data_IF_534707334130
#
_entry.id   IF_534707334130
#
_cell.length_a   1.000
_cell.length_b   1.000
_cell.length_c   1.000
_cell.angle_alpha   90.00
_cell.angle_beta   90.00
_cell.angle_gamma   90.00
#
_symmetry.space_group_name_H-M   'P 1'
#
loop_
_entity.id
_entity.type
_entity.pdbx_description
1 polymer ?
#
# COMPACT_ATOMS: atom_id res chain seq x y z
N UNK A 1 14.32 52.70 9.72
CA UNK A 1 13.51 52.39 8.93
C UNK A 1 15.18 51.46 7.80
N UNK A 2 14.61 50.33 8.18
CA UNK A 2 15.19 49.33 6.88
C UNK A 2 14.27 48.52 7.21
N UNK A 3 13.43 48.47 6.14
CA UNK A 3 13.03 46.66 5.49
C UNK A 3 13.56 46.25 5.06
N UNK A 4 13.86 45.00 5.69
CA UNK A 4 14.38 43.26 5.24
C UNK A 4 13.58 43.04 4.04
N UNK A 5 13.63 42.68 3.04
CA UNK A 5 13.82 42.36 1.54
C UNK A 5 12.85 41.26 1.96
N UNK A 6 11.36 40.70 1.37
CA UNK A 6 11.10 39.42 1.16
C UNK A 6 11.94 38.56 0.16
N UNK A 7 12.18 37.78 0.96
CA UNK A 7 13.05 36.35 -0.63
C UNK A 7 12.06 35.84 -1.12
N UNK A 8 11.86 36.33 -2.25
CA UNK A 8 10.93 35.88 -3.10
C UNK A 8 11.74 34.86 -4.19
N UNK A 9 10.95 33.65 -4.22
CA UNK A 9 10.58 32.73 -5.50
C UNK A 9 12.18 31.98 -6.15
N UNK A 10 12.86 30.74 -5.48
CA UNK A 10 13.45 29.74 -6.07
C UNK A 10 12.10 28.70 -6.03
N UNK A 11 11.33 28.68 -4.75
CA UNK A 11 10.56 27.63 -4.00
C UNK A 11 9.34 26.91 -5.52
N UNK A 12 9.44 27.37 -6.65
CA UNK A 12 8.55 26.83 -7.43
C UNK A 12 8.72 25.35 -8.35
N UNK A 13 10.03 25.60 -8.49
CA UNK A 13 10.49 24.14 -9.76
C UNK A 13 10.92 23.42 -8.57
N UNK A 14 11.73 23.29 -7.53
CA UNK A 14 12.27 22.86 -6.33
C UNK A 14 11.18 21.82 -5.42
N UNK A 15 10.09 22.84 -5.70
CA UNK A 15 8.67 22.21 -5.13
C UNK A 15 7.72 20.90 -5.87
N UNK A 16 7.78 22.02 -7.39
CA UNK A 16 6.95 21.05 -8.24
C UNK A 16 7.94 19.27 -8.52
N UNK A 17 8.94 19.36 -8.61
CA UNK A 17 10.18 17.97 -8.72
C UNK A 17 9.64 17.35 -7.65
N UNK A 18 10.00 17.62 -6.31
CA UNK A 18 9.36 16.94 -4.98
C UNK A 18 7.92 16.75 -4.61
N UNK A 19 6.75 17.31 -5.46
CA UNK A 19 5.68 16.83 -4.98
C UNK A 19 5.62 16.08 -6.19
N UNK A 20 6.12 15.67 -7.49
CA UNK A 20 5.50 14.85 -8.67
C UNK A 20 7.21 13.84 -8.52
N UNK A 21 7.92 13.59 -7.56
CA UNK A 21 9.15 12.52 -7.56
C UNK A 21 8.92 11.27 -8.12
N UNK A 22 7.83 10.64 -7.60
CA UNK A 22 7.25 9.33 -7.74
C UNK A 22 7.09 9.61 -9.74
N UNK A 23 6.04 10.48 -9.92
CA UNK A 23 5.54 10.64 -11.01
C UNK A 23 7.03 10.04 -11.80
N UNK A 24 7.60 11.78 -11.92
CA UNK A 24 8.92 11.60 -12.81
C UNK A 24 9.87 10.81 -12.86
N UNK A 25 10.22 9.86 -11.54
CA UNK A 25 10.53 8.84 -12.02
C UNK A 25 10.30 7.79 -12.63
N UNK A 26 8.67 7.05 -12.18
CA UNK A 26 8.12 5.97 -13.06
C UNK A 26 7.86 6.63 -14.33
N UNK A 27 7.99 7.76 -15.26
CA UNK A 27 8.17 8.27 -16.52
C UNK A 27 9.45 7.88 -16.51
N UNK A 28 10.86 8.29 -16.35
CA UNK A 28 11.85 7.87 -16.56
C UNK A 28 12.56 6.23 -16.63
N UNK A 29 11.68 5.25 -15.69
CA UNK A 29 11.93 4.30 -15.67
C UNK A 29 11.12 3.85 -17.03
N UNK A 30 9.53 4.14 -17.43
CA UNK A 30 8.74 3.68 -18.16
C UNK A 30 10.18 4.17 -19.85
N UNK A 31 10.42 5.14 -19.79
CA UNK A 31 11.20 5.47 -21.14
C UNK A 31 12.90 4.35 -21.11
N UNK A 32 13.17 4.35 -19.52
CA UNK A 32 14.41 3.62 -19.91
C UNK A 32 14.19 2.26 -20.44
N UNK A 33 13.19 1.45 -19.89
CA UNK A 33 12.37 -0.04 -20.38
C UNK A 33 12.27 0.26 -21.41
N UNK A 34 11.22 0.97 -22.03
CA UNK A 34 10.99 1.23 -23.52
C UNK A 34 11.93 1.24 -24.82
N UNK A 35 13.75 2.04 -24.58
CA UNK A 35 14.43 1.76 -24.84
C UNK A 35 15.42 0.28 -24.84
N UNK A 36 15.38 0.50 -23.84
CA UNK A 36 16.59 -1.08 -23.51
C UNK A 36 15.87 -2.42 -22.92
N UNK A 37 14.55 -2.07 -23.25
CA UNK A 37 13.55 -3.42 -22.47
C UNK A 37 13.02 -4.22 -24.02
N UNK A 38 13.26 -5.52 -24.73
CA UNK A 38 12.89 -6.02 -25.87
C UNK A 38 11.12 -6.38 -25.26
N UNK A 39 10.29 -5.72 -26.11
CA UNK A 39 8.95 -6.29 -25.71
C UNK A 39 8.12 -5.09 -24.37
N UNK A 40 9.27 -4.12 -23.43
CA UNK A 40 8.43 -3.84 -22.43
C UNK A 40 7.49 -2.79 -22.71
N UNK A 41 7.20 -2.50 -23.99
CA UNK A 41 6.05 -1.44 -24.65
C UNK A 41 4.66 -2.30 -25.19
N UNK A 42 5.23 -4.14 -24.78
CA UNK A 42 4.08 -4.71 -25.38
C UNK A 42 3.07 -4.61 -24.14
N UNK A 43 1.76 -4.32 -24.71
CA UNK A 43 0.56 -4.17 -23.86
C UNK A 43 0.01 -5.33 -22.64
N UNK A 44 0.67 -6.55 -23.34
CA UNK A 44 0.78 -7.87 -21.77
C UNK A 44 1.89 -7.47 -20.85
N UNK A 45 2.88 -6.41 -21.51
CA UNK A 45 3.91 -6.35 -20.55
C UNK A 45 3.30 -5.48 -19.74
N UNK A 46 2.74 -4.28 -20.11
CA UNK A 46 1.83 -3.09 -18.73
C UNK A 46 0.97 -3.59 -18.41
N UNK A 47 0.03 -4.54 -18.67
CA UNK A 47 -0.68 -5.08 -17.93
C UNK A 47 -0.45 -6.06 -16.90
N UNK A 48 0.81 -6.69 -17.12
CA UNK A 48 1.27 -7.41 -16.24
C UNK A 48 2.00 -6.68 -14.76
N UNK A 49 1.94 -5.17 -15.78
CA UNK A 49 2.97 -4.40 -14.23
C UNK A 49 2.04 -3.85 -13.60
N UNK A 50 0.71 -3.56 -14.06
CA UNK A 50 -0.53 -3.05 -13.56
C UNK A 50 -0.72 -3.98 -12.22
N UNK A 51 -0.84 -5.42 -12.96
CA UNK A 51 -1.67 -6.39 -12.04
C UNK A 51 -0.44 -6.53 -10.93
N UNK A 52 0.59 -7.10 -10.94
CA UNK A 52 1.37 -7.08 -10.17
C UNK A 52 1.89 -5.65 -9.47
N UNK A 53 1.29 -4.45 -10.07
CA UNK A 53 1.09 -3.34 -8.72
C UNK A 53 -0.29 -3.42 -8.28
N UNK A 54 -0.95 -3.99 -8.28
CA UNK A 54 -2.52 -4.60 -7.73
C UNK A 54 -2.64 -4.58 -5.98
N UNK A 55 -1.57 -5.55 -5.78
CA UNK A 55 -1.45 -5.88 -4.12
C UNK A 55 -0.67 -4.50 -3.64
N UNK A 56 0.45 -4.07 -4.24
CA UNK A 56 0.89 -3.17 -3.19
C UNK A 56 0.33 -1.67 -3.61
N UNK A 57 -0.71 -1.35 -4.34
CA UNK A 57 -1.32 -0.21 -4.49
C UNK A 57 -2.53 -0.10 -3.53
N UNK A 58 -3.24 -1.87 -3.03
CA UNK A 58 -4.44 -1.95 -1.78
C UNK A 58 -3.42 -1.79 -0.63
N UNK A 59 -2.11 -2.19 -0.22
CA UNK A 59 -1.28 -1.72 0.79
C UNK A 59 -0.48 -0.16 0.72
N UNK A 60 -0.53 0.59 -0.41
CA UNK A 60 -0.25 1.79 -0.04
C UNK A 60 -1.23 2.69 0.01
N UNK A 61 -2.42 2.55 -0.20
CA UNK A 61 -3.76 2.87 0.33
C UNK A 61 -3.86 3.28 1.50
N UNK A 62 -3.70 2.21 2.03
CA UNK A 62 -3.83 1.97 3.55
C UNK A 62 -2.75 2.53 4.46
N UNK A 63 -1.64 2.30 3.85
CA UNK A 63 -0.32 3.20 4.56
C UNK A 63 -0.39 4.98 4.30
N UNK A 64 -1.31 4.92 3.09
CA UNK A 64 -1.75 6.33 3.30
C UNK A 64 -2.45 7.12 4.04
N UNK A 65 -3.43 6.37 4.14
CA UNK A 65 -4.32 7.27 5.28
C UNK A 65 -3.44 6.62 6.86
N UNK A 66 -3.13 5.62 7.09
CA UNK A 66 -1.98 5.45 8.50
C UNK A 66 -0.97 6.77 9.06
N UNK A 67 -0.46 7.14 7.86
CA UNK A 67 0.52 7.79 7.33
C UNK A 67 -0.41 9.10 7.74
N UNK A 68 -0.54 9.92 7.06
CA UNK A 68 -2.07 10.87 7.03
C UNK A 68 -2.17 11.11 8.52
N UNK A 69 -2.86 10.30 9.01
CA UNK A 69 -3.31 10.50 10.46
C UNK A 69 -2.07 10.49 11.46
N UNK A 70 -0.59 10.56 11.15
CA UNK A 70 0.59 11.04 12.12
C UNK A 70 1.34 9.28 12.97
N UNK A 71 0.78 8.14 12.15
CA UNK A 71 1.00 6.79 12.36
C UNK A 71 1.52 6.18 11.30
N UNK A 72 1.84 5.05 12.08
CA UNK A 72 2.08 3.98 10.95
C UNK A 72 2.16 2.43 11.26
N UNK A 73 1.47 1.97 10.05
CA UNK A 73 1.64 0.49 10.22
C UNK A 73 2.57 -0.46 9.37
N UNK A 74 3.41 -1.01 10.21
CA UNK A 74 4.46 -2.02 9.97
C UNK A 74 3.76 -3.47 9.75
N UNK A 75 2.36 -4.00 10.38
CA UNK A 75 1.40 -4.63 10.06
C UNK A 75 0.75 -5.07 8.58
N UNK A 76 1.29 -4.54 7.70
CA UNK A 76 0.51 -4.50 6.39
C UNK A 76 0.50 -6.27 5.54
N UNK A 77 1.83 -6.19 5.65
CA UNK A 77 2.40 -7.49 4.92
C UNK A 77 1.90 -8.82 5.85
N UNK A 78 2.22 -8.82 7.15
CA UNK A 78 1.86 -9.70 8.12
C UNK A 78 -0.27 -10.06 8.06
N UNK A 79 -0.69 -8.89 7.77
CA UNK A 79 -2.15 -8.84 7.68
C UNK A 79 -2.53 -9.62 6.29
N UNK A 80 -1.74 -9.24 5.13
CA UNK A 80 -1.98 -9.47 4.14
C UNK A 80 -1.67 -11.28 4.17
N UNK A 81 -0.58 -11.84 4.60
CA UNK A 81 -0.43 -12.84 4.91
C UNK A 81 -1.64 -14.00 5.53
N UNK A 82 -2.39 -13.63 7.08
CA UNK A 82 -3.57 -14.01 7.27
C UNK A 82 -4.49 -14.21 6.57
N UNK A 83 -4.82 -12.89 5.77
CA UNK A 83 -5.87 -12.96 5.01
C UNK A 83 -5.78 -13.95 3.65
N UNK A 84 -5.06 -14.00 3.30
CA UNK A 84 -4.82 -15.16 2.28
C UNK A 84 -4.85 -16.10 2.60
N UNK A 85 -4.03 -16.55 3.46
CA UNK A 85 -4.54 -17.72 4.34
C UNK A 85 -5.66 -18.27 5.00
N UNK A 86 -6.52 -17.49 5.90
CA UNK A 86 -7.58 -18.29 6.24
C UNK A 86 -8.67 -18.17 4.57
N UNK A 87 -8.73 -17.52 3.88
CA UNK A 87 -9.35 -17.20 2.49
C UNK A 87 -9.13 -18.66 1.90
N UNK A 88 -7.61 -19.21 1.30
CA UNK A 88 -7.19 -20.07 0.42
C UNK A 88 -7.59 -20.95 1.34
N UNK A 89 -7.62 -21.79 3.08
CA UNK A 89 -7.48 -22.20 3.34
C UNK A 89 -9.32 -23.05 3.04
N UNK A 90 -9.62 -21.68 3.73
CA UNK A 90 -11.40 -22.39 3.23
C UNK A 90 -12.08 -22.76 2.21
N UNK A 91 -11.13 -21.93 1.12
CA UNK A 91 -11.51 -22.54 -0.44
C UNK A 91 -11.12 -23.50 -0.71
N UNK A 92 -9.93 -24.50 -0.29
CA UNK A 92 -9.43 -25.46 -0.26
C UNK A 92 -10.49 -26.55 0.67
N UNK A 93 -11.04 -26.70 1.53
CA UNK A 93 -11.66 -26.97 2.02
C UNK A 93 -13.24 -27.09 1.44
N UNK A 94 -13.41 -26.57 0.03
CA UNK A 94 -14.56 -26.77 -0.55
C UNK A 94 -15.74 -25.57 -0.36
N UNK A 95 -15.17 -24.42 0.41
CA UNK A 95 -15.89 -23.41 0.54
C UNK A 95 -16.27 -22.81 -0.56
N UNK A 96 -17.13 -21.52 -0.43
CA UNK A 96 -17.83 -21.35 -1.58
C UNK A 96 -17.21 -19.89 -1.33
N UNK A 97 -16.12 -19.59 -2.46
CA UNK A 97 -15.18 -17.91 -2.45
C UNK A 97 -15.66 -16.93 -1.69
N UNK A 98 -16.89 -16.70 -2.01
CA UNK A 98 -17.53 -15.30 -1.40
C UNK A 98 -17.49 -15.23 -0.07
N UNK A 99 -18.04 -16.55 0.80
CA UNK A 99 -18.06 -16.40 2.09
C UNK A 99 -16.27 -16.51 2.59
N UNK A 100 -15.79 -17.41 1.76
CA UNK A 100 -14.14 -17.17 2.46
C UNK A 100 -13.31 -16.18 2.25
N UNK A 101 -13.80 -15.05 1.43
CA UNK A 101 -13.32 -13.57 1.18
C UNK A 101 -14.19 -12.85 2.29
N UNK A 102 -15.49 -12.68 3.12
CA UNK A 102 -15.93 -12.28 3.98
C UNK A 102 -15.66 -12.30 5.45
N UNK A 103 -15.57 -14.03 5.18
CA UNK A 103 -14.64 -14.66 7.03
C UNK A 103 -13.34 -14.10 6.59
N UNK A 104 -12.42 -13.45 5.62
CA UNK A 104 -11.12 -13.15 5.95
C UNK A 104 -10.80 -11.45 6.21
N UNK A 105 -12.22 -10.97 5.23
CA UNK A 105 -12.22 -9.55 5.80
C UNK A 105 -12.91 -9.26 7.40
N UNK A 106 -13.84 -9.83 7.54
CA UNK A 106 -14.05 -10.28 9.03
C UNK A 106 -12.52 -9.93 10.11
N UNK A 107 -11.92 -11.18 9.57
CA UNK A 107 -10.62 -11.55 10.55
C UNK A 107 -9.51 -9.77 10.24
N UNK A 108 -9.67 -9.33 8.96
CA UNK A 108 -9.13 -8.32 8.80
C UNK A 108 -9.44 -6.72 9.66
N UNK A 109 -10.64 -6.82 10.10
CA UNK A 109 -11.32 -6.04 10.55
C UNK A 109 -11.46 -5.86 12.35
N UNK A 110 -10.93 -7.11 12.87
CA UNK A 110 -10.76 -7.86 14.26
C UNK A 110 -8.96 -7.05 14.42
N UNK A 111 -8.46 -7.32 13.09
CA UNK A 111 -7.01 -7.39 13.33
C UNK A 111 -6.43 -5.54 13.27
N UNK A 112 -7.59 -4.93 12.31
CA UNK A 112 -7.43 -3.73 12.36
C UNK A 112 -8.01 -2.55 13.61
N UNK A 113 -9.13 -3.37 14.29
CA UNK A 113 -9.64 -3.20 15.66
C UNK A 113 -8.31 -2.82 16.96
N UNK A 114 -8.06 -4.28 16.62
CA UNK A 114 -6.73 -4.20 17.60
C UNK A 114 -5.78 -3.84 17.49
N UNK A 115 -5.11 -3.51 16.50
CA UNK A 115 -4.09 -2.32 16.28
C UNK A 115 -4.66 -0.88 16.36
N UNK A 116 -5.88 -0.43 15.69
CA UNK A 116 -6.22 0.54 16.33
C UNK A 116 -6.31 0.37 17.63
N UNK A 117 -6.28 -0.15 18.53
CA UNK A 117 -6.62 0.06 19.89
C UNK A 117 -5.24 0.18 20.97
N UNK A 118 -4.52 -0.96 20.49
CA UNK A 118 -2.68 -0.52 20.80
C UNK A 118 -2.41 1.06 20.58
N UNK A 119 -3.00 1.61 19.79
CA UNK A 119 -2.95 2.68 19.35
C UNK A 119 -2.96 3.95 19.95
N UNK A 120 -4.63 3.50 19.95
CA UNK A 120 -5.79 4.96 20.16
C UNK A 120 -5.96 4.90 21.60
N UNK A 121 -5.86 3.54 22.26
CA UNK A 121 -6.62 3.75 23.94
C UNK A 121 -5.56 3.15 24.80
N UNK A 122 -4.56 2.39 24.17
CA UNK A 122 -3.61 1.89 24.88
C UNK A 122 -2.23 3.06 24.95
N UNK A 123 -2.29 3.97 24.20
CA UNK A 123 -1.47 4.90 23.81
C UNK A 123 0.12 4.60 23.48
N UNK A 124 0.17 2.82 22.77
CA UNK A 124 1.75 2.57 22.72
C UNK A 124 2.33 3.40 21.47
N UNK A 125 3.68 3.71 21.35
CA UNK A 125 4.18 3.92 20.21
C UNK A 125 3.88 3.19 18.62
N UNK A 126 3.06 3.67 17.72
CA UNK A 126 2.47 2.93 16.24
C UNK A 126 3.73 2.02 16.08
N UNK A 127 4.74 2.80 15.92
CA UNK A 127 6.37 1.90 15.49
C UNK A 127 6.22 0.59 16.23
N UNK A 128 6.53 0.73 17.33
CA UNK A 128 6.66 -0.54 18.00
C UNK A 128 5.40 -1.33 18.27
N UNK A 129 3.95 -0.78 18.41
CA UNK A 129 3.14 -1.86 18.56
C UNK A 129 2.80 -2.28 17.21
N UNK A 130 2.98 -1.54 15.91
CA UNK A 130 2.98 -2.40 14.77
C UNK A 130 3.77 -3.27 14.27
N UNK A 131 5.27 -3.32 14.80
CA UNK A 131 6.55 -4.29 14.56
C UNK A 131 5.67 -5.46 15.70
N UNK A 132 5.39 -5.39 16.79
CA UNK A 132 5.05 -6.59 17.40
C UNK A 132 3.70 -7.31 16.54
N UNK A 133 2.76 -6.41 16.15
CA UNK A 133 1.67 -6.89 15.35
C UNK A 133 1.69 -7.82 14.18
N UNK A 134 3.16 -7.12 13.96
CA UNK A 134 3.33 -8.19 12.49
C UNK A 134 4.15 -9.58 12.98
N UNK A 135 4.74 -9.26 13.76
CA UNK A 135 5.16 -10.37 14.42
C UNK A 135 4.46 -11.82 14.70
N UNK A 136 3.25 -10.91 15.48
CA UNK A 136 2.32 -11.90 15.57
C UNK A 136 1.23 -12.45 14.75
N UNK A 137 0.96 -11.58 13.91
CA UNK A 137 0.14 -11.86 12.45
C UNK A 137 0.90 -13.02 12.07
N UNK A 138 2.49 -12.37 11.59
CA UNK A 138 2.77 -13.43 10.74
C UNK A 138 3.41 -15.15 11.19
N UNK A 139 3.14 -15.15 12.61
CA UNK A 139 3.49 -16.30 13.52
C UNK A 139 2.29 -16.92 13.24
N UNK A 140 1.02 -16.32 13.58
CA UNK A 140 -0.43 -16.62 13.49
C UNK A 140 -0.66 -17.84 12.02
N UNK A 141 -0.32 -16.98 10.92
CA UNK A 141 0.04 -17.28 9.59
C UNK A 141 0.22 -18.62 8.98
N UNK A 142 1.54 -18.61 9.86
CA UNK A 142 2.72 -19.73 9.20
C UNK A 142 1.94 -21.03 10.08
N UNK A 143 1.48 -20.39 11.54
CA UNK A 143 1.10 -21.86 12.79
C UNK A 143 -0.20 -22.57 11.60
N UNK A 144 -1.17 -21.34 11.29
CA UNK A 144 -2.36 -21.94 10.65
C UNK A 144 -2.28 -22.26 9.11
N UNK A 145 -1.37 -22.29 8.45
CA UNK A 145 -0.78 -23.09 6.93
C UNK A 145 0.12 -23.90 7.66
N UNK A 146 0.82 -24.54 8.53
CA UNK A 146 1.97 -25.13 9.02
C UNK A 146 3.14 -24.65 8.20
N UNK A 147 3.13 -23.57 7.72
CA UNK A 147 4.35 -23.20 7.33
C UNK A 147 4.33 -23.55 5.49
N UNK A 148 3.94 -23.83 5.19
CA UNK A 148 3.75 -24.89 3.60
C UNK A 148 2.92 -23.97 2.39
N UNK A 149 3.37 -23.80 1.28
CA UNK A 149 2.89 -23.53 0.05
C UNK A 149 1.91 -24.11 -0.48
N UNK A 150 0.82 -23.97 -0.65
CA UNK A 150 -0.79 -25.06 -1.10
C UNK A 150 -1.34 -24.60 -2.10
N UNK A 151 -1.15 -24.93 -3.39
CA UNK A 151 -1.88 -24.33 -3.72
C UNK A 151 -3.44 -24.06 -4.09
N UNK A 152 -3.90 -23.16 -4.58
CA UNK A 152 -5.43 -22.76 -4.65
C UNK A 152 -6.52 -23.39 -6.15
N UNK A 153 -7.66 -24.27 -5.96
CA UNK A 153 -7.96 -24.31 -6.99
C UNK A 153 -9.20 -22.97 -7.26
N UNK A 154 -8.98 -22.31 -8.01
CA UNK A 154 -9.40 -21.16 -8.94
C UNK A 154 -11.07 -21.26 -8.98
N UNK A 155 -11.85 -21.40 -8.07
CA UNK A 155 -13.22 -21.04 -8.68
C UNK A 155 -13.86 -20.05 -9.30
N UNK A 156 -14.61 -20.23 -10.56
CA UNK A 156 -15.17 -18.96 -11.06
C UNK A 156 -15.14 -17.92 -10.61
N UNK A 157 -15.43 -16.91 -9.36
CA UNK A 157 -15.53 -15.59 -9.02
C UNK A 157 -14.15 -15.12 -9.36
N UNK A 158 -13.01 -16.26 -8.77
CA UNK A 158 -11.35 -16.16 -8.31
C UNK A 158 -11.11 -16.14 -9.48
N UNK A 159 -11.46 -16.66 -10.30
CA UNK A 159 -11.11 -17.17 -11.93
C UNK A 159 -11.11 -15.92 -12.55
N UNK A 160 -12.43 -15.12 -12.45
CA UNK A 160 -12.98 -14.47 -13.10
C UNK A 160 -11.91 -12.46 -12.73
N UNK A 161 -11.54 -12.41 -11.49
CA UNK A 161 -11.57 -11.66 -10.92
C UNK A 161 -9.70 -11.50 -11.41
N UNK A 162 -8.76 -12.75 -11.10
CA UNK A 162 -7.54 -12.69 -11.00
C UNK A 162 -7.16 -13.15 -12.30
N UNK A 163 -7.87 -14.30 -13.23
CA UNK A 163 -6.63 -15.04 -13.99
C UNK A 163 -7.66 -14.29 -15.63
N UNK A 164 -8.87 -13.72 -15.73
CA UNK A 164 -9.51 -13.09 -16.97
C UNK A 164 -8.78 -12.09 -17.28
N UNK A 165 -9.43 -11.99 -18.47
CA UNK A 165 -9.13 -11.02 -19.26
C UNK A 165 -9.56 -10.38 -20.63
N UNK A 166 -10.57 -9.48 -20.15
CA UNK A 166 -11.51 -9.05 -20.93
C UNK A 166 -11.06 -8.83 -22.35
N UNK A 167 -10.96 -9.51 -23.33
CA UNK A 167 -10.92 -9.26 -24.93
C UNK A 167 -11.47 -8.38 -25.46
N UNK A 168 -12.32 -7.89 -25.45
CA UNK A 168 -12.68 -6.44 -25.86
C UNK A 168 -11.19 -5.07 -25.71
N UNK A 169 -11.50 -4.99 -24.54
CA UNK A 169 -10.05 -3.88 -24.03
C UNK A 169 -8.49 -4.49 -24.25
N UNK A 170 -8.52 -4.55 -25.18
CA UNK A 170 -7.00 -5.02 -25.46
C UNK A 170 -6.38 -6.13 -24.38
N UNK A 171 -7.23 -7.26 -24.04
CA UNK A 171 -6.86 -8.14 -23.15
C UNK A 171 -6.43 -7.58 -21.54
N UNK A 172 -7.15 -6.29 -21.16
CA UNK A 172 -7.37 -6.13 -20.28
C UNK A 172 -7.41 -7.34 -18.62
N UNK A 173 -6.74 -7.63 -17.75
CA UNK A 173 -6.89 -8.04 -16.48
C UNK A 173 -7.79 -7.53 -15.85
N UNK A 174 -9.12 -8.39 -14.89
CA UNK A 174 -10.59 -7.84 -14.63
C UNK A 174 -9.28 -7.28 -13.08
N UNK A 175 -8.01 -7.91 -12.48
CA UNK A 175 -7.70 -7.27 -11.21
C UNK A 175 -7.29 -5.41 -11.58
N UNK A 176 -7.48 -4.80 -12.60
CA UNK A 176 -7.20 -3.59 -12.48
C UNK A 176 -8.09 -3.09 -12.28
N UNK A 177 -9.66 -3.35 -12.49
CA UNK A 177 -10.91 -2.85 -11.97
C UNK A 177 -11.30 -2.96 -10.45
N UNK A 178 -10.46 -3.80 -9.80
CA UNK A 178 -10.46 -3.36 -8.04
C UNK A 178 -9.23 -2.54 -7.62
N UNK A 179 -8.56 -2.89 -8.76
CA UNK A 179 -7.37 -1.27 -8.29
C UNK A 179 -7.99 -0.26 -8.50
N UNK A 180 -8.38 0.00 -9.62
CA UNK A 180 -9.22 1.53 -9.56
C UNK A 180 -10.07 1.38 -8.67
N UNK A 181 -10.92 0.59 -8.58
CA UNK A 181 -11.98 1.33 -7.31
C UNK A 181 -11.55 1.35 -6.19
N UNK A 182 -10.28 0.39 -5.28
CA UNK A 182 -9.44 1.08 -4.54
C UNK A 182 -9.08 2.70 -4.00
N UNK A 183 -8.89 3.08 -5.25
CA UNK A 183 -7.63 4.57 -5.64
C UNK A 183 -9.19 5.36 -5.31
N UNK A 184 -10.14 5.09 -6.21
CA UNK A 184 -11.45 5.59 -6.29
C UNK A 184 -12.42 5.85 -5.16
N UNK A 185 -12.12 5.09 -3.95
CA UNK A 185 -12.77 4.72 -2.93
C UNK A 185 -12.03 5.73 -2.03
N UNK A 186 -10.90 5.30 -2.08
CA UNK A 186 -9.84 6.33 -1.04
C UNK A 186 -9.41 7.89 -1.34
N UNK A 187 -9.72 7.83 -2.60
CA UNK A 187 -10.08 9.35 -2.82
C UNK A 187 -11.39 10.21 -2.71
N UNK A 188 -12.10 9.27 -2.59
CA UNK A 188 -13.51 9.90 -2.16
C UNK A 188 -13.64 10.04 -0.89
N UNK A 189 -13.00 9.32 0.79
CA UNK A 189 -12.42 8.93 1.40
C UNK A 189 -12.32 10.33 1.89
N UNK A 190 -10.54 10.14 1.31
CA UNK A 190 -10.06 11.42 1.51
C UNK A 190 -10.77 13.17 1.40
N UNK A 191 -11.25 13.33 -0.07
CA UNK A 191 -11.92 14.55 -0.71
C UNK A 191 -12.85 14.85 -0.19
N UNK A 192 -13.69 13.81 0.01
CA UNK A 192 -15.78 14.31 -0.41
C UNK A 192 -15.85 13.33 1.42
N UNK A 193 -15.54 12.89 2.00
CA UNK A 193 -16.11 12.03 3.30
C UNK A 193 -15.38 13.22 4.54
N UNK A 194 -16.06 13.29 5.44
CA UNK A 194 -15.86 14.05 7.37
C UNK A 194 -14.61 12.87 7.47
N UNK A 195 -14.68 11.60 7.43
CA UNK A 195 -13.34 10.64 7.74
C UNK A 195 -12.13 11.51 7.02
N UNK A 196 -12.10 11.77 5.85
CA UNK A 196 -10.25 12.78 5.26
C UNK A 196 -10.18 13.58 6.27
N UNK A 197 -11.15 14.58 6.53
CA UNK A 197 -10.62 16.10 7.27
C UNK A 197 -10.39 15.71 8.30
N UNK A 198 -10.76 14.70 9.22
CA UNK A 198 -10.60 14.18 10.62
C UNK A 198 -9.36 13.69 10.75
N UNK A 199 -9.46 12.85 9.44
CA UNK A 199 -7.20 11.77 9.50
C UNK A 199 -6.67 13.23 9.50
N UNK A 200 -6.70 14.08 8.56
CA UNK A 200 -6.02 14.91 8.12
C UNK A 200 -5.49 16.43 9.55
N UNK A 201 -6.80 16.51 10.17
CA UNK A 201 -6.54 17.49 11.62
C UNK A 201 -5.90 16.63 12.65
N UNK A 202 -5.98 14.98 12.90
CA UNK A 202 -5.57 14.43 13.75
C UNK A 202 -4.03 14.14 13.33
N UNK A 203 -3.79 14.35 12.05
CA UNK A 203 -2.59 14.04 12.20
C UNK A 203 -1.12 15.69 12.01
N UNK A 204 -1.84 16.51 11.74
CA UNK A 204 -1.40 17.98 11.77
C UNK A 204 -1.47 18.09 13.19
N UNK A 205 -1.70 17.53 14.12
CA UNK A 205 -1.53 18.32 15.56
C UNK A 205 -3.18 17.64 16.39
N UNK A 206 -2.78 16.18 17.00
CA UNK A 206 -3.71 15.25 17.83
C UNK A 206 -3.98 16.40 18.89
N UNK A 207 -3.94 16.85 19.41
CA UNK A 207 -3.95 18.34 20.65
C UNK A 207 -4.82 19.24 20.44
N UNK A 208 -4.36 19.63 19.11
CA UNK A 208 -5.61 20.51 18.50
C UNK A 208 -6.83 20.20 18.37
N UNK A 209 -6.84 19.01 17.48
CA UNK A 209 -7.75 17.93 16.82
C UNK A 209 -8.95 17.95 17.88
N UNK A 210 -8.15 17.14 19.37
CA UNK A 210 -9.27 17.13 20.14
C UNK A 210 -9.61 18.38 20.96
N UNK A 211 -9.14 19.54 20.91
CA UNK A 211 -9.76 20.43 21.14
C UNK A 211 -11.14 21.47 20.30
N UNK A 212 -10.75 20.71 19.39
CA UNK A 212 -11.44 20.82 18.13
C UNK A 212 -13.05 20.02 18.09
N UNK A 213 -13.11 19.17 19.08
CA UNK A 213 -14.00 18.19 18.59
C UNK A 213 -13.88 16.79 18.18
N UNK A 214 -12.85 16.42 17.42
CA UNK A 214 -12.69 15.47 16.91
C UNK A 214 -11.99 14.29 17.70
N UNK A 215 -12.63 13.08 17.32
CA UNK A 215 -12.34 12.14 18.35
C UNK A 215 -11.09 11.41 17.38
N UNK A 216 -9.97 11.72 18.11
CA UNK A 216 -8.75 11.36 18.12
C UNK A 216 -8.86 9.44 18.00
N UNK A 217 -8.85 9.37 19.24
CA UNK A 217 -9.19 7.77 19.38
C UNK A 217 -10.05 6.99 18.27
N UNK A 218 -10.98 7.78 17.93
CA UNK A 218 -11.83 6.94 16.78
C UNK A 218 -11.72 7.05 15.73
N UNK A 219 -10.81 8.33 15.15
CA UNK A 219 -10.19 8.24 13.87
C UNK A 219 -8.84 7.42 13.91
N UNK A 220 -7.67 7.57 14.88
CA UNK A 220 -6.82 6.21 14.50
C UNK A 220 -7.42 5.03 14.41
N UNK A 221 -8.37 4.38 15.11
CA UNK A 221 -9.13 3.15 15.36
C UNK A 221 -10.06 2.72 13.87
N UNK A 222 -10.65 3.93 12.64
CA UNK A 222 -10.72 3.24 11.51
C UNK A 222 -10.02 3.74 10.68
N UNK A 223 -8.65 4.62 11.16
CA UNK A 223 -7.30 4.11 9.90
C UNK A 223 -6.86 2.68 9.95
N UNK A 224 -6.82 2.46 10.90
CA UNK A 224 -6.28 0.91 11.55
C UNK A 224 -7.16 -0.02 10.84
N UNK A 225 -8.19 -0.12 10.84
CA UNK A 225 -9.05 -1.06 10.54
C UNK A 225 -9.49 -0.95 8.40
N UNK A 226 -9.16 0.38 8.55
CA UNK A 226 -9.56 0.78 6.70
C UNK A 226 -7.99 -0.24 5.73
N UNK A 227 -6.83 -0.14 6.93
CA UNK A 227 -5.75 -0.25 6.59
C UNK A 227 -5.44 -1.41 6.32
N UNK A 228 -6.09 -2.44 7.44
CA UNK A 228 -6.33 -4.01 7.77
C UNK A 228 -7.05 -4.43 6.58
N UNK A 229 -8.08 -3.85 5.98
CA UNK A 229 -9.06 -4.31 5.20
C UNK A 229 -8.55 -4.17 3.90
N UNK A 230 -7.54 -3.01 3.78
CA UNK A 230 -6.77 -2.74 1.95
C UNK A 230 -5.82 -3.89 2.00
N UNK A 231 -4.65 -3.70 3.23
CA UNK A 231 -3.97 -5.03 3.38
C UNK A 231 -4.49 -6.38 2.87
N UNK A 232 -5.85 -6.56 3.68
CA UNK A 232 -6.09 -7.91 3.63
C UNK A 232 -6.87 -8.66 2.42
N UNK A 233 -7.55 -7.15 1.60
CA UNK A 233 -7.76 -7.56 0.04
C UNK A 233 -6.86 -7.34 -1.37
N UNK A 234 -5.17 -6.89 -0.62
CA UNK A 234 -3.80 -7.03 -1.41
C UNK A 234 -3.70 -8.50 -1.15
N UNK A 235 -3.70 -9.10 -0.06
CA UNK A 235 -3.27 -10.25 0.14
C UNK A 235 -3.93 -11.03 -0.62
N UNK A 236 -5.18 -11.29 -0.71
CA UNK A 236 -6.23 -12.35 -1.23
C UNK A 236 -5.85 -12.03 -2.77
N UNK A 237 -5.87 -10.98 -2.78
CA UNK A 237 -5.13 -10.62 -4.70
C UNK A 237 -4.06 -11.10 -4.62
N UNK A 238 -2.93 -11.11 -4.62
CA UNK A 238 -1.94 -11.47 -4.55
C UNK A 238 -2.29 -12.95 -5.06
N UNK A 239 -2.62 -13.91 -4.17
CA UNK A 239 -3.07 -15.05 -3.72
C UNK A 239 -3.86 -15.67 -4.83
N UNK A 240 -4.91 -14.74 -5.56
CA UNK A 240 -6.00 -15.14 -6.52
C UNK A 240 -4.91 -15.31 -8.10
N UNK A 241 -3.56 -14.27 -7.89
CA UNK A 241 -2.94 -13.91 -8.67
C UNK A 241 -1.90 -15.06 -9.32
N UNK A 242 -1.21 -15.80 -7.84
CA UNK A 242 -0.54 -16.91 -7.77
C UNK A 242 -1.00 -18.13 -8.25
N UNK A 243 -2.61 -18.37 -8.12
CA UNK A 243 -3.42 -19.52 -7.30
C UNK A 243 -2.84 -20.40 -6.16
N UNK A 244 -2.16 -19.74 -5.02
CA UNK A 244 -1.17 -20.37 -4.06
C UNK A 244 -0.69 -19.63 -3.02
N UNK A 245 -1.89 -20.04 -1.85
CA UNK A 245 -1.67 -19.42 -0.96
C UNK A 245 0.12 -19.94 -0.41
N UNK A 246 0.72 -19.00 0.38
CA UNK A 246 2.28 -19.25 0.90
C UNK A 246 2.33 -17.74 2.10
N UNK A 247 2.11 -18.47 3.23
CA UNK A 247 2.01 -17.50 4.53
C UNK A 247 3.69 -17.02 4.91
N UNK A 248 4.92 -17.53 4.28
CA UNK A 248 6.10 -16.84 4.31
C UNK A 248 6.41 -15.52 3.61
N UNK A 249 6.11 -16.08 2.31
CA UNK A 249 6.19 -14.80 1.21
C UNK A 249 5.18 -13.82 0.99
N UNK A 250 4.16 -14.26 0.97
CA UNK A 250 2.81 -13.20 0.77
C UNK A 250 3.08 -12.00 1.50
N UNK A 251 3.16 -10.80 1.18
CA UNK A 251 3.39 -9.33 2.03
C UNK A 251 4.51 -9.04 2.12
N UNK A 252 5.80 -10.04 2.27
CA UNK A 252 7.42 -9.73 2.68
C UNK A 252 7.48 -8.20 2.40
N UNK A 253 8.22 -7.39 3.06
CA UNK A 253 8.27 -6.20 3.35
C UNK A 253 7.46 -5.12 2.15
N UNK A 254 6.14 -5.66 2.13
CA UNK A 254 5.33 -4.86 1.57
C UNK A 254 4.58 -3.78 2.84
N UNK A 255 4.88 -3.76 3.94
CA UNK A 255 4.94 -2.69 4.98
C UNK A 255 6.29 -1.19 4.39
N UNK A 256 7.00 -2.38 4.11
CA UNK A 256 8.37 -0.86 3.79
C UNK A 256 8.36 -0.21 2.81
N UNK A 257 7.83 -0.68 1.58
CA UNK A 257 7.48 -0.27 0.36
C UNK A 257 6.04 0.12 0.04
N UNK A 258 4.92 0.31 0.97
CA UNK A 258 3.74 0.71 0.64
C UNK A 258 4.31 2.21 1.49
N UNK A 259 5.04 2.28 2.63
CA UNK A 259 5.48 3.45 3.37
C UNK A 259 6.08 4.74 2.07
N UNK A 260 6.81 3.51 1.86
CA UNK A 260 8.41 4.29 1.03
C UNK A 260 7.08 5.25 -0.38
N UNK A 261 5.83 3.56 -0.82
CA UNK A 261 5.13 4.78 -1.65
C UNK A 261 3.93 5.76 -1.48
N UNK A 262 3.63 5.71 -0.16
CA UNK A 262 3.18 6.95 0.07
C UNK A 262 3.87 8.00 0.48
N UNK A 263 5.25 7.86 1.07
CA UNK A 263 6.13 9.12 1.01
C UNK A 263 6.45 9.64 -0.07
N UNK A 264 7.29 8.64 -1.00
CA UNK A 264 7.67 9.53 -2.27
C UNK A 264 6.61 10.22 -3.06
N UNK A 265 5.25 9.80 -2.77
CA UNK A 265 4.24 10.20 -3.65
C UNK A 265 4.24 11.60 -2.71
N UNK A 266 4.54 11.96 -2.05
CA UNK A 266 4.61 13.28 -1.09
C UNK A 266 3.48 13.43 -0.16
N UNK A 267 3.10 11.89 0.36
CA UNK A 267 2.50 12.10 2.18
C UNK A 267 3.27 12.41 3.11
N UNK A 268 3.27 13.42 3.81
CA UNK A 268 4.24 13.73 5.04
C UNK A 268 4.33 12.42 5.95
N UNK A 269 5.60 11.69 6.61
CA UNK A 269 5.72 10.53 6.99
C UNK A 269 5.38 11.38 9.28
N UNK A 270 4.84 12.83 9.57
CA UNK A 270 5.02 13.25 10.62
C UNK A 270 2.71 13.49 10.51
N UNK A 271 2.03 12.75 9.07
CA UNK A 271 1.15 13.25 9.72
C UNK A 271 0.90 14.41 8.30
N UNK A 272 -0.84 15.00 8.45
CA UNK A 272 -1.50 15.85 7.70
C UNK A 272 -2.01 15.50 6.55
N UNK A 273 -1.60 16.08 4.85
CA UNK A 273 -2.29 15.73 3.89
C UNK A 273 -2.31 14.64 3.32
N UNK A 274 -3.30 13.81 2.96
CA UNK A 274 -2.90 12.39 2.36
C UNK A 274 -2.65 12.86 0.67
N UNK A 275 -1.86 12.13 -0.16
CA UNK A 275 -1.68 12.28 -1.55
C UNK A 275 -1.41 11.08 -2.17
N UNK A 276 -2.97 11.12 -2.24
CA UNK A 276 -3.30 9.28 -2.91
C UNK A 276 -2.67 9.39 -3.83
N UNK A 277 -2.36 9.99 -5.17
CA UNK A 277 -2.19 9.92 -6.22
C UNK A 277 -0.81 9.58 -6.40
N UNK A 278 -0.26 11.03 -5.43
CA UNK A 278 1.01 10.24 -5.25
C UNK A 278 1.78 9.02 -4.67
N UNK A 279 0.81 8.63 -4.07
CA UNK A 279 0.87 7.11 -3.33
C UNK A 279 0.67 6.11 -4.87
N UNK A 280 0.08 6.02 -5.26
CA UNK A 280 -0.62 5.44 -6.70
C UNK A 280 1.12 5.52 -7.57
N UNK A 281 1.34 6.24 -7.88
CA UNK A 281 2.72 6.89 -8.70
C UNK A 281 3.96 5.68 -8.08
N UNK A 282 4.17 5.99 -6.95
CA UNK A 282 4.98 5.77 -6.20
C UNK A 282 4.95 3.33 -5.80
N UNK A 283 3.62 3.34 -5.77
CA UNK A 283 3.54 1.66 -5.88
C UNK A 283 4.03 1.48 -7.29
N UNK A 284 2.88 1.96 -8.04
CA UNK A 284 3.93 1.67 -9.42
C UNK A 284 5.23 1.91 -9.60
N UNK A 285 6.15 2.78 -9.29
CA UNK A 285 7.40 2.85 -9.25
C UNK A 285 8.19 1.89 -8.33
N UNK A 286 8.15 1.46 -7.44
CA UNK A 286 8.18 0.47 -6.66
C UNK A 286 8.03 -1.15 -7.36
N UNK A 287 7.27 -1.44 -7.97
CA UNK A 287 7.04 -2.44 -8.63
C UNK A 287 7.65 -2.45 -10.39
N UNK A 288 7.65 -1.22 -10.77
CA UNK A 288 8.79 -0.74 -12.52
C UNK A 288 10.48 -1.09 -11.75
N UNK A 289 10.49 -0.90 -10.66
CA UNK A 289 11.87 -0.99 -10.29
C UNK A 289 11.98 -2.51 -10.44
N UNK A 290 11.23 -3.64 -9.71
CA UNK A 290 11.14 -4.98 -9.77
C UNK A 290 11.18 -5.30 -11.21
N UNK A 291 10.38 -4.78 -12.12
CA UNK A 291 10.43 -5.29 -13.55
C UNK A 291 11.63 -5.08 -14.44
N UNK A 292 12.19 -3.75 -13.88
CA UNK A 292 13.36 -2.83 -14.48
C UNK A 292 14.60 -4.45 -14.56
N UNK A 293 14.83 -4.58 -12.87
CA UNK A 293 15.91 -5.55 -12.36
C UNK A 293 15.65 -6.82 -13.38
N UNK A 294 14.52 -7.30 -13.60
CA UNK A 294 14.09 -8.73 -14.10
C UNK A 294 14.24 -8.29 -15.70
N UNK A 295 14.00 -7.29 -16.19
CA UNK A 295 14.40 -7.45 -17.35
C UNK A 295 15.74 -6.86 -18.11
N UNK A 296 16.62 -6.82 -16.83
CA UNK A 296 17.82 -7.12 -17.31
C UNK A 296 18.93 -8.18 -16.45
N UNK A 297 17.84 -9.14 -16.25
CA UNK A 297 18.34 -10.35 -15.75
C UNK A 297 19.02 -10.39 -14.80
N UNK A 298 18.69 -9.23 -13.95
CA UNK A 298 19.72 -9.10 -12.13
C UNK A 298 18.63 -9.36 -11.63
N UNK A 299 19.17 -9.84 -10.12
CA UNK A 299 18.43 -11.32 -8.92
C UNK A 299 17.46 -10.38 -8.34
N UNK A 300 16.22 -10.82 -7.56
CA UNK A 300 15.39 -9.94 -6.93
C UNK A 300 16.19 -9.23 -5.83
N UNK A 301 17.16 -9.96 -5.36
CA UNK A 301 17.68 -9.04 -4.11
C UNK A 301 18.02 -7.27 -4.49
N UNK A 302 18.76 -7.88 -5.83
CA UNK A 302 19.14 -6.29 -5.88
C UNK A 302 18.11 -5.53 -6.63
N UNK A 303 16.81 -5.86 -6.57
CA UNK A 303 15.67 -4.98 -6.91
C UNK A 303 15.26 -4.64 -5.58
N UNK A 304 15.41 -5.09 -4.10
CA UNK A 304 15.30 -4.45 -3.25
C UNK A 304 16.53 -3.37 -2.65
N UNK A 305 17.39 -3.90 -3.07
CA UNK A 305 18.51 -2.98 -2.49
C UNK A 305 18.42 -1.50 -3.76
N UNK A 306 18.19 -1.74 -5.04
CA UNK A 306 17.28 -0.21 -5.57
C UNK A 306 16.25 0.76 -5.16
N UNK A 307 15.50 -0.26 -4.61
CA UNK A 307 13.88 0.39 -3.94
C UNK A 307 14.70 0.85 -2.28
N UNK A 308 15.90 0.16 -1.83
CA UNK A 308 15.94 0.95 -0.79
C UNK A 308 16.85 2.29 -0.28
N UNK A 309 17.98 2.06 -1.78
CA UNK A 309 18.39 3.55 -2.31
C UNK A 309 16.69 4.37 -2.50
N UNK A 310 16.10 4.37 -3.26
CA UNK A 310 14.77 5.12 -3.63
C UNK A 310 14.51 5.37 -2.13
N UNK A 311 13.79 4.76 -1.38
CA UNK A 311 13.79 4.92 0.36
C UNK A 311 14.47 6.14 1.05
N UNK A 312 15.48 5.98 0.98
CA UNK A 312 16.83 6.56 1.85
C UNK A 312 16.67 8.22 0.61
N UNK A 313 17.05 8.16 -0.52
CA UNK A 313 16.77 9.14 -1.35
C UNK A 313 15.45 10.17 -1.07
N UNK A 314 14.58 9.40 -1.17
CA UNK A 314 12.75 10.28 -0.74
C UNK A 314 13.31 10.57 0.67
N UNK A 315 13.25 9.81 1.80
CA UNK A 315 13.47 10.42 3.17
C UNK A 315 14.12 11.86 3.14
N UNK A 316 15.52 11.43 2.97
CA UNK A 316 16.66 12.78 2.93
C UNK A 316 16.13 14.21 2.32
N UNK A 317 15.41 13.89 1.32
CA UNK A 317 15.08 15.23 0.28
C UNK A 317 13.79 15.64 1.43
N UNK A 318 12.94 15.08 2.45
CA UNK A 318 11.45 15.12 2.91
C UNK A 318 12.29 15.87 4.55
N UNK A 319 13.83 15.36 5.18
CA UNK A 319 14.40 15.79 5.91
C UNK A 319 15.10 17.33 5.57
N UNK A 320 15.67 17.60 4.89
CA UNK A 320 16.45 18.40 4.40
C UNK A 320 14.90 19.60 4.02
N UNK A 321 13.77 19.51 4.09
CA UNK A 321 12.96 20.69 3.56
C UNK A 321 12.80 21.67 4.91
N UNK A 322 13.20 20.66 5.91
CA UNK A 322 13.05 21.11 7.91
C UNK A 322 13.95 21.81 8.38
N UNK A 323 14.98 22.21 7.72
CA UNK A 323 16.18 22.35 7.90
C UNK A 323 16.46 23.91 7.50
#
# INVERSE_FOLDING_TARGET
MEMTKPFRRNLSFRSFFINNAALLMCVLLVIYNGIFSNNFMRINTLWNLLSQTAALMFAAMGQTLVISSGCTDLSIGSTMAIASSVCGTLMRAGWNAGIAILVSLIICVIIGLLNGTLVAHLHIQPMVAMLVSRMVWRAVANIYTKGITQSIETDGIVKLIAQTRIVSLARMPVIVIPMLLVVLITVFIVKKMKLGRKIEAVGNNQRTAYLCGVSVAGTILTVYVLSACFAGVGGMLEMFRSSSMDSNTVGIDFEMFAIAAATIGGTNMRGGKARIMGSVFGALLMTLITMTVNYANITYEMANVFKAAVIVFAIALQSSEKS
#
